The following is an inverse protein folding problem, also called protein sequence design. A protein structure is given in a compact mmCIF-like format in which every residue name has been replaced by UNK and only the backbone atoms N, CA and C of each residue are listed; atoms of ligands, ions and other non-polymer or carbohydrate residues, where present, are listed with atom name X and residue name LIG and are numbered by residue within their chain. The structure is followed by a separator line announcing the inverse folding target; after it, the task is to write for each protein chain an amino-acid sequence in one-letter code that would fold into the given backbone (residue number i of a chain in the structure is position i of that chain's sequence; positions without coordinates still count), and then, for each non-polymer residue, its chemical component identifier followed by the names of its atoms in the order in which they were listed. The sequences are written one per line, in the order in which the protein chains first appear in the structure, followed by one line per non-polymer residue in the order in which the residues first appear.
data_IF_619788640616
#
_entry.id   IF_619788640616
#
_cell.length_a   1.000
_cell.length_b   1.000
_cell.length_c   1.000
_cell.angle_alpha   90.00
_cell.angle_beta   90.00
_cell.angle_gamma   90.00
#
_symmetry.space_group_name_H-M   'P 1'
#
loop_
_entity.id
_entity.type
_entity.pdbx_description
1 polymer ?
#
# COMPACT_ATOMS: atom_id res chain seq x y z
N UNK A 1 -2.66 -15.96 -8.39
CA UNK A 1 -3.78 -14.64 -9.31
C UNK A 1 -5.67 -15.29 -8.62
N UNK A 2 -5.44 -16.65 -8.39
CA UNK A 2 -6.83 -17.39 -7.90
C UNK A 2 -7.39 -16.55 -6.67
N UNK A 3 -6.54 -16.38 -5.54
CA UNK A 3 -7.00 -15.40 -4.62
C UNK A 3 -7.72 -14.19 -4.29
N UNK A 4 -6.82 -13.62 -5.34
CA UNK A 4 -7.61 -12.29 -5.88
C UNK A 4 -8.99 -12.49 -6.52
N UNK A 5 -8.88 -13.39 -7.49
CA UNK A 5 -10.61 -13.47 -8.14
C UNK A 5 -11.27 -14.32 -7.00
N UNK A 6 -10.93 -15.05 -5.97
CA UNK A 6 -11.78 -14.83 -5.00
C UNK A 6 -12.47 -14.17 -4.78
N UNK A 7 -11.81 -12.82 -4.28
CA UNK A 7 -12.05 -11.68 -3.76
C UNK A 7 -13.13 -11.32 -4.36
N UNK A 8 -12.51 -11.07 -5.70
CA UNK A 8 -13.37 -10.31 -7.37
C UNK A 8 -14.56 -10.54 -7.28
N UNK A 9 -14.43 -12.07 -7.06
CA UNK A 9 -15.83 -12.87 -7.42
C UNK A 9 -16.60 -12.86 -6.19
N UNK A 10 -16.20 -12.46 -4.82
CA UNK A 10 -17.15 -12.61 -3.64
C UNK A 10 -17.40 -14.10 -3.18
N UNK A 11 -16.25 -14.87 -3.33
CA UNK A 11 -16.34 -16.19 -2.86
C UNK A 11 -16.06 -16.42 -1.15
N UNK A 12 -16.86 -16.98 -1.12
CA UNK A 12 -16.94 -17.88 0.51
C UNK A 12 -15.88 -17.85 1.31
N UNK A 13 -14.38 -18.89 0.30
CA UNK A 13 -13.62 -18.98 1.09
C UNK A 13 -12.63 -18.17 0.13
N UNK A 14 -12.91 -16.85 -0.01
CA UNK A 14 -11.60 -15.17 -0.41
C UNK A 14 -10.89 -15.17 1.26
N UNK A 15 -9.73 -15.91 0.96
CA UNK A 15 -8.70 -15.37 2.45
C UNK A 15 -8.90 -13.98 2.53
N UNK A 16 -9.03 -13.20 2.46
CA UNK A 16 -8.96 -11.75 2.96
C UNK A 16 -9.93 -11.71 3.70
N UNK A 17 -11.25 -11.73 3.67
CA UNK A 17 -12.93 -11.09 4.47
C UNK A 17 -13.67 -12.48 4.07
N UNK A 18 -13.81 -13.11 3.16
CA UNK A 18 -14.66 -14.88 3.01
C UNK A 18 -15.92 -14.00 2.33
N UNK A 19 -15.34 -13.27 0.91
CA UNK A 19 -16.54 -12.69 0.26
C UNK A 19 -17.12 -11.14 0.92
N UNK A 20 -16.55 -10.68 1.73
CA UNK A 20 -17.65 -9.63 2.54
C UNK A 20 -16.72 -8.28 2.35
N UNK A 21 -15.90 -8.25 1.96
CA UNK A 21 -15.48 -6.96 1.74
C UNK A 21 -15.07 -6.83 0.27
N UNK A 22 -15.62 -5.58 -0.46
CA UNK A 22 -15.29 -5.24 -2.22
C UNK A 22 -13.83 -5.55 -2.76
N UNK A 23 -14.01 -5.61 -3.82
CA UNK A 23 -13.02 -6.23 -4.26
C UNK A 23 -11.40 -5.14 -4.32
N UNK A 24 -10.14 -5.74 -4.61
CA UNK A 24 -8.85 -4.77 -4.63
C UNK A 24 -8.76 -4.59 -3.39
N UNK A 25 -9.67 -5.27 -2.27
CA UNK A 25 -9.08 -4.32 -1.06
C UNK A 25 -8.78 -5.70 -0.15
N UNK A 26 -7.48 -6.07 -0.68
CA UNK A 26 -6.55 -7.51 0.01
C UNK A 26 -6.54 -7.05 1.50
N UNK A 27 -6.36 -7.74 2.58
CA UNK A 27 -6.08 -7.82 4.06
C UNK A 27 -5.13 -9.41 4.16
N UNK A 28 -3.86 -9.06 4.30
CA UNK A 28 -3.14 -10.12 4.45
C UNK A 28 -2.21 -10.04 6.01
N UNK A 29 -2.30 -10.82 6.69
CA UNK A 29 -1.07 -11.25 8.20
C UNK A 29 -0.86 -12.76 7.78
N UNK A 30 0.23 -13.35 7.20
CA UNK A 30 0.25 -14.29 6.88
C UNK A 30 1.82 -14.49 7.46
N UNK A 31 2.68 -15.31 7.12
CA UNK A 31 4.08 -16.02 7.23
C UNK A 31 4.78 -15.67 5.92
N UNK A 32 4.09 -15.58 4.59
CA UNK A 32 4.31 -16.17 3.85
C UNK A 32 4.30 -15.18 2.37
N UNK A 33 3.83 -14.26 3.15
CA UNK A 33 4.05 -13.79 1.95
C UNK A 33 3.99 -11.71 2.74
N UNK A 34 4.46 -10.53 2.40
CA UNK A 34 3.89 -9.45 3.26
C UNK A 34 2.77 -8.98 3.30
N UNK A 35 2.88 -8.72 4.99
CA UNK A 35 1.63 -8.23 5.74
C UNK A 35 0.49 -7.10 5.28
N UNK A 36 -0.12 -7.05 4.76
CA UNK A 36 -1.62 -6.36 3.82
C UNK A 36 -2.48 -5.78 4.61
N UNK A 37 -1.90 -4.16 4.90
CA UNK A 37 -3.03 -4.34 6.48
C UNK A 37 -4.48 -3.50 5.13
N UNK A 38 -5.38 -4.15 6.29
CA UNK A 38 -6.80 -3.17 5.23
C UNK A 38 -6.63 -1.58 4.90
N UNK A 39 -7.41 -1.68 3.95
CA UNK A 39 -7.24 0.07 3.46
C UNK A 39 -8.85 0.46 2.84
N UNK A 40 -8.96 1.63 3.64
CA UNK A 40 -10.10 2.53 3.10
C UNK A 40 -10.26 2.46 1.47
N UNK A 41 -11.26 2.16 0.92
CA UNK A 41 -11.74 3.16 -0.54
C UNK A 41 -11.55 4.54 -0.47
N UNK A 42 -11.25 5.21 0.71
CA UNK A 42 -10.94 6.75 0.62
C UNK A 42 -9.73 7.27 -0.04
N UNK A 43 -9.43 7.89 -0.80
CA UNK A 43 -8.33 8.84 -1.23
C UNK A 43 -7.72 9.24 -0.28
N UNK A 44 -6.26 8.62 -0.34
CA UNK A 44 -5.02 9.17 0.47
C UNK A 44 -5.26 8.20 2.24
N UNK A 45 -6.33 7.76 2.49
CA UNK A 45 -6.52 7.04 3.63
C UNK A 45 -5.77 6.37 4.20
N UNK A 46 -5.47 5.21 2.99
CA UNK A 46 -3.89 4.84 3.66
C UNK A 46 -2.76 4.84 4.25
N UNK A 47 -2.55 6.36 4.06
CA UNK A 47 -1.35 6.94 4.58
C UNK A 47 -1.04 7.20 6.51
N UNK A 48 -2.56 7.40 6.86
CA UNK A 48 -2.21 7.54 8.13
C UNK A 48 -2.04 6.08 9.06
N UNK A 49 -2.63 4.93 8.45
CA UNK A 49 -2.61 3.64 9.45
C UNK A 49 -1.02 3.12 8.73
N UNK A 50 -0.70 3.19 8.01
CA UNK A 50 0.64 2.72 7.38
C UNK A 50 1.80 3.76 7.95
N UNK A 51 1.73 4.89 8.36
CA UNK A 51 2.39 5.27 9.10
C UNK A 51 2.35 5.09 10.67
N UNK A 52 1.33 4.41 11.29
CA UNK A 52 1.17 4.38 12.61
C UNK A 52 1.91 2.95 12.65
N UNK A 53 1.80 2.13 11.21
CA UNK A 53 2.60 1.01 11.72
C UNK A 53 4.06 1.11 11.55
N UNK A 54 4.40 1.94 10.88
CA UNK A 54 5.88 2.12 10.64
C UNK A 54 6.50 2.36 12.57
N UNK A 55 5.59 3.57 12.86
CA UNK A 55 5.88 4.05 14.12
C UNK A 55 5.67 2.33 14.80
N UNK A 56 4.87 2.29 15.30
CA UNK A 56 5.08 0.66 16.01
C UNK A 56 5.81 -0.21 15.64
N UNK A 57 6.68 -0.47 14.63
CA UNK A 57 8.03 -1.09 14.01
C UNK A 57 9.31 -0.13 15.23
N UNK A 58 8.86 0.99 14.75
CA UNK A 58 10.00 1.74 15.59
C UNK A 58 10.09 1.45 16.88
N UNK A 59 9.02 1.54 17.89
CA UNK A 59 8.80 1.63 19.16
C UNK A 59 9.00 0.67 19.54
N UNK A 60 8.84 -0.52 19.12
CA UNK A 60 9.22 -2.23 19.55
C UNK A 60 10.81 -2.52 18.91
N UNK A 61 11.44 -1.53 17.91
CA UNK A 61 12.83 -1.82 17.91
C UNK A 61 13.29 -0.90 18.93
N UNK A 62 12.98 0.19 19.43
CA UNK A 62 13.48 0.92 20.51
C UNK A 62 13.17 0.00 22.29
N UNK A 63 11.92 -0.42 22.60
CA UNK A 63 11.91 -1.41 23.24
C UNK A 63 12.74 -2.33 23.77
N UNK A 64 12.99 -3.09 22.41
CA UNK A 64 14.03 -4.45 22.31
C UNK A 64 15.62 -3.63 22.77
N UNK A 65 15.67 -2.74 22.69
CA UNK A 65 16.86 -1.96 22.12
C UNK A 65 17.49 -1.70 24.18
N UNK A 66 16.01 -0.95 24.60
CA UNK A 66 15.97 -0.73 26.02
C UNK A 66 16.01 -1.74 26.75
N UNK A 67 15.20 -2.76 26.68
CA UNK A 67 15.30 -4.37 27.35
C UNK A 67 16.62 -4.84 27.59
N UNK A 68 17.14 -4.89 26.42
CA UNK A 68 18.77 -5.25 26.54
C UNK A 68 19.82 -5.13 26.89
N UNK A 69 19.62 -3.46 27.14
CA UNK A 69 20.63 -3.26 28.08
C UNK A 69 20.18 -3.00 29.70
N UNK A 70 18.87 -3.84 30.26
CA UNK A 70 18.65 -3.93 31.78
C UNK A 70 19.07 -5.63 31.92
N UNK A 71 19.10 -6.51 30.76
CA UNK A 71 19.05 -7.89 30.80
C UNK A 71 20.63 -7.73 30.62
N UNK A 72 21.48 -8.17 31.85
CA UNK A 72 22.91 -8.95 31.44
C UNK A 72 22.90 -10.23 31.21
N UNK A 73 23.24 -10.39 29.52
CA UNK A 73 23.42 -11.69 29.19
C UNK A 73 22.68 -11.93 28.16
N UNK A 74 21.45 -11.20 27.26
CA UNK A 74 20.60 -11.07 26.37
C UNK A 74 21.41 -10.36 25.63
N UNK A 75 22.85 -10.87 24.03
CA UNK A 75 23.13 -9.73 23.19
C UNK A 75 21.73 -9.88 22.29
N UNK A 76 21.21 -8.53 22.21
CA UNK A 76 20.01 -8.19 20.92
C UNK A 76 20.93 -8.14 20.21
N UNK A 77 21.22 -8.93 19.13
CA UNK A 77 21.70 -8.52 18.02
C UNK A 77 20.78 -8.06 17.17
N UNK A 78 20.86 -6.82 16.50
CA UNK A 78 20.08 -6.35 15.74
C UNK A 78 19.42 -7.43 14.59
N UNK A 79 18.30 -7.88 14.32
CA UNK A 79 18.40 -8.75 13.09
C UNK A 79 19.28 -8.41 11.93
N UNK A 80 19.54 -9.27 10.95
CA UNK A 80 20.24 -8.45 9.87
C UNK A 80 19.91 -7.40 9.13
N UNK A 81 20.28 -6.65 8.74
CA UNK A 81 20.24 -5.58 8.12
C UNK A 81 19.03 -5.75 7.21
N UNK A 82 19.04 -7.05 6.33
CA UNK A 82 18.19 -7.70 5.17
C UNK A 82 16.58 -7.94 5.77
N UNK A 83 16.44 -8.17 7.35
CA UNK A 83 15.32 -8.43 8.12
C UNK A 83 14.95 -7.46 8.56
N UNK A 84 15.32 -6.09 8.94
CA UNK A 84 14.58 -5.34 9.69
C UNK A 84 13.39 -4.94 8.45
N UNK A 85 12.00 -5.01 9.30
CA UNK A 85 10.72 -4.61 8.57
C UNK A 85 10.58 -3.06 8.41
N UNK A 86 10.48 -2.74 7.15
CA UNK A 86 9.72 -1.67 7.03
C UNK A 86 8.21 -1.41 5.98
N UNK A 87 7.88 -0.11 5.86
CA UNK A 87 6.55 -0.22 5.42
C UNK A 87 7.02 0.56 3.93
N UNK A 88 5.88 0.11 3.37
CA UNK A 88 5.45 0.57 2.03
C UNK A 88 4.01 0.83 2.14
N UNK A 89 4.15 2.67 1.86
CA UNK A 89 2.62 3.07 1.47
C UNK A 89 2.33 3.64 -0.63
N UNK A 90 1.35 2.55 -0.67
CA UNK A 90 0.95 2.87 -2.24
C UNK A 90 0.37 4.12 -2.15
N UNK A 91 0.80 4.88 -3.12
CA UNK A 91 -0.49 6.35 -3.00
C UNK A 91 -0.25 6.58 -4.78
N UNK A 92 -1.55 6.93 -5.46
CA UNK A 92 -2.06 7.99 -6.71
C UNK A 92 -1.32 9.43 -6.51
N UNK A 93 -1.14 9.51 -7.58
CA UNK A 93 -0.30 11.30 -7.47
C UNK A 93 -1.43 12.04 -7.26
N UNK A 94 -2.83 11.97 -7.64
CA UNK A 94 -3.57 12.74 -6.82
C UNK A 94 -4.58 12.58 -5.67
N UNK A 95 -3.62 11.59 -4.49
CA UNK A 95 -4.17 11.43 -3.76
C UNK A 95 -3.11 12.35 -2.58
N UNK A 96 -1.77 12.62 -2.91
CA UNK A 96 -0.45 13.12 -2.16
C UNK A 96 -1.20 14.48 -1.81
N UNK A 97 -2.21 15.29 -1.97
CA UNK A 97 -2.78 16.29 -1.62
C UNK A 97 -3.44 16.74 -0.97
N UNK A 98 -4.30 15.33 -0.76
CA UNK A 98 -5.28 15.18 0.52
C UNK A 98 -4.42 15.74 2.03
N UNK A 99 -5.21 16.16 2.85
CA UNK A 99 -4.60 16.29 3.95
C UNK A 99 -4.29 15.14 4.99
N UNK A 100 -4.85 14.19 4.93
CA UNK A 100 -4.05 12.86 5.60
C UNK A 100 -2.67 12.38 5.48
N UNK A 101 -2.21 12.64 4.03
CA UNK A 101 -0.77 12.37 3.21
C UNK A 101 -0.13 13.44 3.87
N UNK A 102 -0.69 14.68 3.84
CA UNK A 102 0.31 15.91 4.61
C UNK A 102 0.75 15.53 5.77
N UNK A 103 0.10 15.08 6.62
CA UNK A 103 0.03 15.13 8.15
C UNK A 103 1.02 13.47 7.99
N UNK A 104 0.55 12.47 7.57
CA UNK A 104 1.51 11.30 7.25
C UNK A 104 2.74 11.64 6.80
N UNK A 105 2.97 11.88 6.27
CA UNK A 105 4.25 12.42 5.67
C UNK A 105 4.93 13.90 6.61
N UNK A 106 4.47 14.39 7.41
CA UNK A 106 4.82 15.17 8.22
C UNK A 106 5.55 14.13 9.61
N UNK A 107 4.69 13.21 9.77
CA UNK A 107 4.75 12.79 11.15
C UNK A 107 6.02 11.79 10.36
N UNK A 108 6.01 11.22 9.38
CA UNK A 108 7.03 10.07 9.04
C UNK A 108 8.71 10.86 8.94
N UNK A 109 8.50 12.36 8.61
CA UNK A 109 9.74 12.72 8.75
C UNK A 109 9.80 13.43 10.12
N UNK A 110 9.06 14.03 10.72
CA UNK A 110 9.26 14.52 12.21
C UNK A 110 10.22 12.83 13.00
N UNK A 111 9.25 12.08 13.18
CA UNK A 111 9.81 10.59 13.51
C UNK A 111 10.89 9.92 13.13
N UNK A 112 11.56 10.17 11.61
CA UNK A 112 12.16 9.01 10.97
C UNK A 112 11.68 7.94 10.61
N UNK A 113 10.64 7.66 10.38
CA UNK A 113 9.81 6.59 10.27
C UNK A 113 10.22 5.49 8.89
N UNK A 114 10.66 4.30 9.19
CA UNK A 114 11.08 3.44 8.24
C UNK A 114 9.78 3.37 7.11
N UNK A 115 9.69 4.23 6.76
CA UNK A 115 8.48 4.10 5.26
C UNK A 115 8.77 4.21 3.95
N UNK A 116 8.53 3.58 3.13
CA UNK A 116 8.18 4.12 1.38
C UNK A 116 7.14 4.61 1.13
N UNK A 117 6.86 6.11 0.84
CA UNK A 117 6.07 6.47 0.17
C UNK A 117 5.87 6.23 -1.53
N UNK A 118 4.88 5.33 -2.05
CA UNK A 118 5.51 4.92 -3.38
C UNK A 118 4.38 5.86 -4.42
N UNK A 119 4.41 7.42 -5.02
CA UNK A 119 3.44 7.85 -5.63
C UNK A 119 3.54 7.07 -7.25
N UNK A 120 2.74 6.49 -7.38
CA UNK A 120 1.80 6.24 -9.15
C UNK A 120 1.43 7.15 -9.59
N UNK A 121 2.53 8.23 -10.30
CA UNK A 121 2.13 9.58 -11.06
C UNK A 121 2.14 9.18 -12.58
N UNK A 122 0.63 9.18 -12.52
CA UNK A 122 0.12 8.68 -14.00
C UNK A 122 -0.63 10.04 -14.87
N UNK A 123 -0.58 11.16 -13.81
CA UNK A 123 -1.09 12.26 -14.77
C UNK A 123 -2.31 12.91 -14.43
N UNK A 124 -3.44 11.44 -13.69
CA UNK A 124 -5.17 11.72 -13.83
C UNK A 124 -5.49 11.84 -12.23
N UNK A 125 -6.34 12.33 -11.85
CA UNK A 125 -7.30 11.79 -10.18
C UNK A 125 -8.57 11.56 -11.38
N UNK A 126 -8.93 10.20 -11.52
CA UNK A 126 -10.14 10.06 -12.31
C UNK A 126 -10.33 10.61 -13.93
N UNK A 127 -11.24 12.09 -13.42
CA UNK A 127 -11.50 12.82 -14.51
C UNK A 127 -11.01 13.98 -14.69
N UNK A 128 -9.68 14.36 -13.68
CA UNK A 128 -9.43 15.57 -13.39
C UNK A 128 -8.10 15.56 -13.63
N UNK A 129 -7.66 16.39 -14.13
CA UNK A 129 -6.11 16.69 -15.13
C UNK A 129 -5.13 17.07 -13.70
N UNK A 130 -3.76 16.63 -13.86
CA UNK A 130 -2.60 16.88 -12.86
C UNK A 130 -2.31 18.62 -12.70
N UNK A 131 -3.17 19.08 -14.01
CA UNK A 131 -2.72 20.73 -14.59
C UNK A 131 -4.10 21.34 -13.77
N UNK A 132 -5.10 20.87 -14.01
CA UNK A 132 -6.22 21.15 -12.63
C UNK A 132 -5.78 20.61 -11.08
N UNK A 133 -6.02 19.84 -10.93
CA UNK A 133 -5.58 19.39 -9.55
C UNK A 133 -4.33 19.73 -8.55
N UNK A 134 -3.21 20.17 -9.17
CA UNK A 134 -2.09 20.44 -8.43
C UNK A 134 -0.62 21.24 -9.41
N UNK A 135 -0.26 21.88 -8.51
CA UNK A 135 0.74 22.85 -9.06
C UNK A 135 2.40 21.70 -9.08
N UNK A 136 2.28 21.50 -8.53
CA UNK A 136 3.60 20.60 -8.25
C UNK A 136 3.54 18.83 -8.12
N UNK A 137 4.16 18.48 -8.76
CA UNK A 137 4.31 16.67 -8.46
C UNK A 137 4.79 16.24 -6.67
N UNK A 138 4.23 14.98 -7.13
CA UNK A 138 4.84 14.69 -5.49
C UNK A 138 6.11 14.68 -5.01
N UNK A 139 6.98 14.51 -6.12
CA UNK A 139 8.51 14.63 -5.69
C UNK A 139 8.70 16.28 -4.97
N UNK A 140 8.29 17.49 -6.02
CA UNK A 140 8.26 18.86 -5.45
C UNK A 140 7.92 19.38 -4.51
N UNK A 141 6.37 19.00 -3.70
CA UNK A 141 5.38 18.88 -2.69
C UNK A 141 6.22 18.01 -1.43
N UNK A 142 6.83 17.07 -1.68
CA UNK A 142 7.60 16.62 -0.31
C UNK A 142 8.87 17.27 0.05
N UNK A 143 9.06 18.17 -1.14
CA UNK A 143 10.67 19.19 -0.41
C UNK A 143 9.31 19.90 0.85
N UNK A 144 8.61 20.26 0.90
CA UNK A 144 8.03 21.44 2.20
C UNK A 144 8.59 20.30 3.59
N UNK A 145 8.55 18.95 3.24
CA UNK A 145 8.42 18.29 4.63
C UNK A 145 10.03 17.78 4.45
N UNK A 146 10.78 18.52 5.27
CA UNK A 146 12.25 18.12 5.96
C UNK A 146 12.92 16.56 6.35
N UNK A 147 13.62 15.88 5.75
CA UNK A 147 13.82 14.85 6.33
C UNK A 147 13.24 13.26 6.11
N UNK A 148 12.44 13.91 4.45
CA UNK A 148 12.38 12.49 3.70
C UNK A 148 13.18 12.61 2.38
N UNK A 149 13.57 11.56 2.03
CA UNK A 149 14.55 11.19 0.77
C UNK A 149 13.66 11.12 -0.33
N UNK A 150 13.67 11.74 -1.40
CA UNK A 150 13.09 11.37 -2.49
C UNK A 150 14.18 11.41 -3.86
N UNK A 151 13.14 10.69 -4.72
CA UNK A 151 13.67 10.21 -5.92
C UNK A 151 12.29 10.27 -6.70
N UNK A 152 12.56 10.91 -8.44
CA UNK A 152 11.64 10.12 -9.24
C UNK A 152 12.05 9.41 -10.30
N UNK A 153 11.11 8.90 -11.34
CA UNK A 153 11.64 7.89 -12.00
C UNK A 153 10.80 7.80 -12.80
N UNK A 154 11.38 7.07 -14.26
CA UNK A 154 10.46 6.68 -15.26
C UNK A 154 9.85 5.13 -14.96
N UNK A 155 8.69 4.96 -14.22
CA UNK A 155 8.11 4.01 -13.93
C UNK A 155 7.80 2.67 -14.95
N UNK A 156 7.97 3.23 -16.32
CA UNK A 156 7.91 2.53 -17.16
C UNK A 156 8.84 1.72 -17.20
N UNK A 157 10.09 1.95 -16.96
CA UNK A 157 11.37 1.27 -17.55
C UNK A 157 11.36 0.12 -16.19
N UNK A 158 11.19 -1.10 -16.67
CA UNK A 158 11.45 -1.68 -15.60
C UNK A 158 12.97 -2.27 -14.55
N UNK A 159 13.47 -1.86 -15.81
CA UNK A 159 15.55 -2.08 -15.13
C UNK A 159 15.41 -0.91 -14.05
N UNK A 160 15.33 0.08 -14.19
CA UNK A 160 15.71 1.48 -13.33
C UNK A 160 14.25 1.02 -12.20
N UNK A 161 13.03 0.83 -12.68
CA UNK A 161 12.36 0.47 -11.35
C UNK A 161 12.87 -0.09 -10.05
N UNK A 162 13.20 -1.54 -10.85
CA UNK A 162 13.87 -2.61 -10.35
C UNK A 162 15.08 -2.23 -8.83
N UNK A 163 16.22 -1.19 -9.82
CA UNK A 163 17.52 -0.99 -9.40
C UNK A 163 16.86 -0.30 -8.09
N UNK A 164 16.46 1.19 -8.40
CA UNK A 164 16.08 2.04 -7.81
C UNK A 164 15.16 1.85 -6.56
N UNK A 165 14.18 0.59 -6.70
CA UNK A 165 13.23 0.16 -5.45
C UNK A 165 13.85 -0.78 -4.71
N UNK A 166 14.95 -1.48 -5.40
CA UNK A 166 16.36 -2.49 -4.25
C UNK A 166 16.90 -1.30 -3.54
N UNK A 167 17.29 -0.66 -4.05
CA UNK A 167 18.45 0.32 -3.63
C UNK A 167 17.70 1.30 -2.58
N UNK A 168 16.42 1.76 -2.11
CA UNK A 168 15.70 2.67 -1.54
C UNK A 168 14.79 1.65 -0.26
N UNK A 169 14.74 0.36 -1.10
CA UNK A 169 14.37 -0.60 0.16
C UNK A 169 15.53 -0.60 0.96
N UNK A 170 17.08 -1.04 0.68
CA UNK A 170 18.17 -1.13 1.38
C UNK A 170 18.77 0.29 2.43
N UNK A 171 18.26 1.22 1.81
CA UNK A 171 18.62 2.29 2.31
C UNK A 171 17.46 2.59 3.31
N UNK A 172 16.39 2.41 3.55
CA UNK A 172 15.55 2.69 4.57
C UNK A 172 15.69 1.49 5.59
N UNK A 173 15.51 0.65 5.47
CA UNK A 173 16.12 -0.85 6.05
C UNK A 173 17.18 0.02 7.01
N UNK A 174 18.30 0.60 6.64
CA UNK A 174 19.63 0.58 7.09
C UNK A 174 19.70 2.25 7.69
N UNK A 175 18.69 2.94 6.97
CA UNK A 175 19.09 4.51 7.86
C UNK A 175 18.13 4.52 8.71
N UNK A 176 17.01 3.75 8.24
CA UNK A 176 15.93 4.18 9.59
C UNK A 176 14.79 5.40 9.18
N UNK A 177 14.85 5.98 8.00
CA UNK A 177 14.27 7.42 7.71
C UNK A 177 13.46 7.37 6.50
N UNK A 178 12.35 7.68 6.61
CA UNK A 178 11.38 8.01 5.40
C UNK A 178 11.89 8.65 4.13
N UNK A 179 11.55 7.34 2.81
CA UNK A 179 11.67 7.81 1.25
C UNK A 179 10.52 8.07 0.67
N UNK A 180 10.58 9.03 -0.54
CA UNK A 180 9.18 9.10 -1.45
C UNK A 180 9.98 9.01 -2.68
N UNK A 181 9.53 7.39 -3.82
CA UNK A 181 9.36 7.60 -4.67
C UNK A 181 8.23 7.53 -5.53
N UNK A 182 8.57 8.88 -6.37
CA UNK A 182 7.65 9.20 -7.50
C UNK A 182 8.04 8.78 -8.76
N UNK A 183 7.02 7.77 -9.20
CA UNK A 183 7.34 6.87 -10.19
C UNK A 183 5.93 7.32 -11.53
N UNK A 184 6.56 7.95 -12.16
CA UNK A 184 6.04 8.53 -13.63
C UNK A 184 5.53 7.22 -14.00
N UNK A 185 4.56 7.00 -14.57
CA UNK A 185 3.41 5.63 -14.85
C UNK A 185 2.83 5.85 -15.78
N UNK A 186 2.16 5.12 -16.54
CA UNK A 186 1.21 5.30 -17.81
C UNK A 186 -0.02 5.06 -17.00
N UNK A 187 -1.39 5.56 -17.54
CA UNK A 187 -2.68 5.29 -17.21
C UNK A 187 -3.29 4.26 -18.60
N UNK A 188 -3.57 2.70 -18.21
CA UNK A 188 -3.36 2.29 -19.75
C UNK A 188 -5.17 1.35 -19.12
N UNK A 189 -5.71 1.84 -18.30
CA UNK A 189 -6.69 0.79 -18.37
C UNK A 189 -8.10 2.42 -17.53
N UNK A 190 -9.12 1.93 -17.38
CA UNK A 190 -9.66 2.69 -16.79
C UNK A 190 -9.27 2.75 -14.76
N UNK A 191 -10.12 3.84 -14.55
CA UNK A 191 -10.06 3.98 -12.77
C UNK A 191 -11.20 2.80 -11.88
N UNK A 192 -12.26 2.63 -12.94
CA UNK A 192 -12.96 1.71 -11.88
C UNK A 192 -13.91 1.10 -13.14
N UNK A 193 -14.73 0.03 -12.98
CA UNK A 193 -15.27 -1.08 -13.87
C UNK A 193 -16.51 0.13 -14.53
N UNK A 194 -16.57 1.54 -14.01
CA UNK A 194 -18.21 2.01 -14.37
C UNK A 194 -17.21 3.73 -14.89
N UNK A 195 -16.01 3.47 -14.87
CA UNK A 195 -15.49 5.06 -15.28
C UNK A 195 -14.57 5.13 -16.57
N UNK A 196 -15.23 5.00 -17.71
CA UNK A 196 -14.38 4.62 -18.82
C UNK A 196 -13.99 6.25 -19.37
N UNK A 197 -12.12 5.62 -19.24
CA UNK A 197 -11.42 6.39 -19.79
C UNK A 197 -11.78 7.52 -21.25
N UNK A 198 -12.77 6.86 -22.22
CA UNK A 198 -12.70 7.11 -23.01
C UNK A 198 -13.85 8.44 -23.23
N UNK A 199 -14.26 8.76 -21.95
CA UNK A 199 -15.86 10.01 -22.15
C UNK A 199 -14.66 11.37 -21.67
N UNK A 200 -13.62 11.31 -20.87
CA UNK A 200 -12.70 12.29 -20.70
C UNK A 200 -11.56 12.54 -21.13
N UNK A 201 -11.21 11.60 -21.57
CA UNK A 201 -9.59 11.75 -22.16
C UNK A 201 -9.57 12.03 -23.78
N UNK A 202 -8.77 12.66 -24.34
CA UNK A 202 -8.70 12.68 -26.03
C UNK A 202 -8.00 11.15 -26.41
N UNK A 203 -8.01 11.08 -27.73
CA UNK A 203 -7.13 10.32 -28.05
C UNK A 203 -5.82 10.53 -28.68
N UNK A 204 -5.52 11.64 -28.70
CA UNK A 204 -3.66 12.07 -28.32
C UNK A 204 -3.47 11.66 -27.04
N UNK A 205 -4.67 12.07 -25.87
CA UNK A 205 -4.02 11.58 -24.07
C UNK A 205 -3.72 10.17 -24.16
N UNK A 206 -4.76 9.36 -24.36
CA UNK A 206 -4.50 8.13 -24.75
C UNK A 206 -3.42 7.15 -26.03
N UNK A 207 -3.35 7.66 -26.89
CA UNK A 207 -1.85 7.42 -27.83
C UNK A 207 -0.93 7.93 -26.95
N UNK A 208 -0.56 8.90 -26.27
CA UNK A 208 0.88 9.31 -25.54
C UNK A 208 1.06 8.19 -24.54
N UNK A 209 -0.26 7.76 -23.65
CA UNK A 209 -0.32 6.56 -22.72
C UNK A 209 0.44 5.55 -22.94
N UNK A 210 -0.20 5.01 -24.36
CA UNK A 210 -0.17 3.58 -24.59
C UNK A 210 1.41 3.49 -25.49
N UNK A 211 2.02 4.93 -25.53
CA UNK A 211 3.72 4.89 -26.13
C UNK A 211 4.11 4.50 -24.74
N UNK A 212 3.95 4.65 -23.71
CA UNK A 212 4.86 4.82 -22.40
C UNK A 212 4.51 3.28 -21.78
N UNK A 213 3.47 2.20 -22.35
CA UNK A 213 3.18 0.82 -21.60
C UNK A 213 4.47 0.12 -21.92
N UNK A 214 4.97 -0.25 -20.31
CA UNK A 214 5.92 -0.38 -19.37
C UNK A 214 6.06 -2.16 -20.48
N UNK A 215 5.14 -3.21 -21.18
CA UNK A 215 4.93 -4.43 -21.57
C UNK A 215 5.92 -4.81 -22.75
N UNK A 216 5.64 -3.69 -23.88
CA UNK A 216 6.11 -3.17 -25.04
C UNK A 216 7.74 -3.24 -24.38
N UNK A 217 7.98 -2.39 -23.29
CA UNK A 217 9.06 -1.47 -23.47
C UNK A 217 10.31 -2.92 -22.90
N UNK A 218 9.81 -3.58 -22.28
CA UNK A 218 10.37 -4.84 -21.51
C UNK A 218 10.81 -6.03 -22.36
N UNK A 219 9.69 -6.08 -23.04
CA UNK A 219 9.90 -6.89 -24.18
C UNK A 219 11.01 -6.37 -25.09
N UNK A 220 11.26 -5.71 -25.94
CA UNK A 220 12.39 -5.04 -26.13
C UNK A 220 13.27 -5.07 -25.80
N UNK A 221 14.07 -5.07 -24.65
CA UNK A 221 15.05 -4.79 -23.95
C UNK A 221 15.71 -6.52 -23.47
N UNK A 222 14.18 -7.26 -23.30
CA UNK A 222 14.89 -9.01 -23.40
C UNK A 222 15.35 -9.86 -24.50
N UNK A 223 14.53 -9.28 -25.77
CA UNK A 223 14.94 -9.49 -27.08
C UNK A 223 16.87 -8.69 -27.07
N UNK A 224 16.81 -7.51 -26.84
CA UNK A 224 17.99 -7.22 -26.97
C UNK A 224 19.09 -7.74 -26.20
N UNK A 225 19.03 -8.46 -24.90
CA UNK A 225 19.42 -9.29 -23.80
C UNK A 225 19.73 -10.78 -24.55
N UNK A 226 19.32 -11.01 -25.58
CA UNK A 226 19.04 -12.35 -26.09
C UNK A 226 18.19 -13.39 -25.71
N UNK A 227 17.21 -12.81 -25.01
CA UNK A 227 15.95 -13.85 -24.60
C UNK A 227 15.06 -14.02 -26.14
N UNK A 228 14.84 -15.64 -26.54
CA UNK A 228 14.09 -15.44 -28.18
C UNK A 228 12.50 -14.81 -27.62
N UNK A 229 11.98 -14.89 -29.23
CA UNK A 229 10.53 -14.63 -28.90
C UNK A 229 10.07 -16.08 -28.86
N UNK A 230 10.54 -17.06 -28.76
CA UNK A 230 9.95 -18.64 -28.41
C UNK A 230 9.92 -18.35 -27.01
N UNK A 231 10.58 -17.79 -26.11
CA UNK A 231 10.46 -18.27 -25.17
C UNK A 231 9.57 -16.87 -24.20
N UNK A 232 9.46 -15.89 -25.18
CA UNK A 232 8.36 -14.43 -24.45
C UNK A 232 7.13 -14.89 -24.58
N UNK A 233 6.84 -15.72 -26.10
CA UNK A 233 5.34 -16.85 -26.52
C UNK A 233 5.10 -17.44 -25.37
N UNK A 234 6.49 -18.34 -25.26
CA UNK A 234 5.84 -19.54 -23.92
C UNK A 234 5.52 -18.73 -23.00
N UNK A 235 6.49 -17.96 -22.58
CA UNK A 235 6.15 -17.58 -21.09
C UNK A 235 4.18 -16.68 -20.84
N UNK A 236 3.82 -16.39 -21.65
CA UNK A 236 2.90 -15.34 -22.37
C UNK A 236 1.80 -16.72 -22.36
N UNK A 237 1.71 -17.43 -23.22
CA UNK A 237 0.87 -18.57 -23.27
C UNK A 237 0.49 -19.12 -21.92
N UNK A 238 1.73 -19.61 -21.01
CA UNK A 238 1.65 -20.29 -19.51
C UNK A 238 1.14 -19.17 -19.18
N UNK A 239 1.12 -17.90 -18.54
CA UNK A 239 0.88 -17.09 -17.98
C UNK A 239 -0.65 -16.88 -18.04
N UNK A 240 -0.94 -16.88 -19.94
CA UNK A 240 -2.78 -16.50 -19.90
C UNK A 240 -3.06 -17.80 -19.69
N UNK A 241 -2.68 -18.99 -19.64
CA UNK A 241 -3.16 -20.29 -19.17
C UNK A 241 -3.85 -20.53 -17.68
N UNK A 242 -2.66 -20.46 -17.13
CA UNK A 242 -2.05 -20.13 -15.85
C UNK A 242 -4.00 -18.80 -15.15
N UNK A 243 -4.27 -17.80 -15.78
CA UNK A 243 -5.19 -16.96 -15.43
C UNK A 243 -6.25 -17.54 -15.92
N UNK A 244 -6.59 -18.16 -16.75
CA UNK A 244 -8.03 -19.12 -17.10
C UNK A 244 -7.94 -19.42 -16.60
N UNK A 245 -7.39 -20.59 -16.37
CA UNK A 245 -7.76 -21.70 -15.34
C UNK A 245 -7.79 -21.41 -13.58
N UNK A 246 -7.25 -20.47 -12.83
CA UNK A 246 -7.57 -19.70 -11.89
C UNK A 246 -8.87 -19.03 -11.82
N UNK A 247 -8.85 -18.13 -13.07
CA UNK A 247 -10.68 -17.78 -13.21
C UNK A 247 -11.41 -18.86 -12.95
N UNK A 248 -11.66 -20.09 -13.98
CA UNK A 248 -12.09 -20.89 -13.85
C UNK A 248 -12.56 -21.81 -12.57
N UNK A 249 -11.55 -21.74 -11.82
CA UNK A 249 -11.39 -22.20 -10.87
C UNK A 249 -12.24 -21.57 -9.37
N UNK A 250 -11.64 -20.32 -9.51
CA UNK A 250 -12.61 -19.04 -8.72
C UNK A 250 -14.18 -19.18 -8.63
N UNK A 251 -14.65 -19.37 -10.35
CA UNK A 251 -16.38 -19.50 -10.86
C UNK A 251 -16.65 -20.29 -9.86
N UNK A 252 -16.15 -21.53 -9.80
CA UNK A 252 -16.77 -22.65 -9.27
C UNK A 252 -16.87 -22.75 -7.97
N UNK A 253 -15.85 -22.06 -7.19
CA UNK A 253 -15.46 -21.96 -5.96
C UNK A 253 -17.03 -21.48 -4.91
N UNK A 254 -17.03 -21.75 -3.68
CA UNK A 254 -17.98 -22.00 -2.94
C UNK A 254 -18.69 -20.29 -2.65
N UNK A 255 -19.82 -20.06 -2.49
CA UNK A 255 -20.55 -18.53 -2.35
C UNK A 255 -20.72 -18.64 -0.85
N UNK A 256 -20.37 -17.11 0.08
CA UNK A 256 -20.25 -17.07 1.21
C UNK A 256 -21.70 -17.40 2.27
N UNK A 257 -21.45 -18.12 3.16
CA UNK A 257 -22.82 -18.85 3.74
C UNK A 257 -23.60 -17.07 4.72
N UNK A 258 -24.70 -16.32 4.27
CA UNK A 258 -26.09 -15.15 4.68
C UNK A 258 -25.10 -15.05 6.31
N UNK A 259 -24.96 -16.42 6.87
CA UNK A 259 -24.95 -16.00 8.60
C UNK A 259 -23.87 -15.49 8.90
N UNK A 260 -22.76 -15.34 8.17
CA UNK A 260 -21.39 -14.88 8.17
C UNK A 260 -21.57 -13.45 8.43
N UNK A 261 -22.49 -13.06 7.67
CA UNK A 261 -21.95 -11.88 7.39
C UNK A 261 -21.81 -10.69 8.64
N UNK A 262 -22.11 -11.03 9.63
CA UNK A 262 -21.55 -10.53 11.22
C UNK A 262 -20.55 -10.57 11.45
N UNK A 263 -20.08 -11.70 10.77
CA UNK A 263 -18.35 -12.49 11.71
C UNK A 263 -17.22 -11.01 11.48
N UNK A 264 -16.94 -11.16 12.67
CA UNK A 264 -15.12 -9.98 12.15
C UNK A 264 -15.46 -8.53 11.90
N UNK A 265 -16.75 -8.57 12.35
CA UNK A 265 -17.12 -6.76 12.56
C UNK A 265 -16.21 -6.00 13.33
N UNK A 266 -16.26 -6.25 14.89
CA UNK A 266 -15.68 -6.20 16.08
C UNK A 266 -14.45 -7.22 15.99
N UNK A 267 -12.98 -6.91 16.77
CA UNK A 267 -12.49 -7.49 17.28
C UNK A 267 -13.35 -7.42 19.13
N UNK A 268 -13.22 -8.70 19.41
CA UNK A 268 -13.46 -9.01 20.94
C UNK A 268 -12.26 -8.77 21.51
N UNK A 269 -12.90 -7.52 22.67
CA UNK A 269 -12.03 -6.71 23.31
C UNK A 269 -12.17 -6.36 24.59
N UNK A 270 -11.65 -6.42 25.52
CA UNK A 270 -12.19 -6.07 27.24
C UNK A 270 -12.42 -4.79 27.22
N UNK A 271 -12.08 -3.98 26.36
CA UNK A 271 -12.58 -2.35 26.29
C UNK A 271 -13.71 -2.40 26.44
N UNK A 272 -14.80 -3.23 25.92
CA UNK A 272 -15.97 -3.03 25.30
C UNK A 272 -17.05 -3.53 26.48
N UNK A 273 -16.37 -4.01 27.91
CA UNK A 273 -17.14 -4.24 28.75
C UNK A 273 -16.72 -3.54 29.76
N UNK A 274 -17.98 -2.49 30.09
CA UNK A 274 -18.42 -1.90 30.56
C UNK A 274 -17.98 -2.49 32.77
N UNK A 275 -16.77 -2.01 32.97
CA UNK A 275 -16.22 -2.28 34.56
C UNK A 275 -15.93 -1.67 35.75
N UNK A 276 -17.27 -0.57 35.34
CA UNK A 276 -17.03 0.81 36.20
C UNK A 276 -18.58 0.57 37.00
N UNK A 277 -18.73 0.62 38.28
CA UNK A 277 -20.01 1.42 38.89
C UNK A 277 -20.47 2.77 38.47
N UNK A 278 -21.27 2.93 37.54
CA UNK A 278 -21.76 4.13 37.43
C UNK A 278 -22.45 4.71 39.01
N UNK A 279 -21.95 5.25 39.56
CA UNK A 279 -22.63 5.76 40.83
C UNK A 279 -23.28 7.08 40.74
N UNK A 280 -24.81 7.01 41.12
CA UNK A 280 -25.49 8.09 40.83
C UNK A 280 -25.28 9.18 42.16
N UNK A 281 -24.72 9.04 42.83
CA UNK A 281 -24.37 9.77 44.30
C UNK A 281 -23.39 10.82 43.98
N UNK A 282 -22.36 10.37 43.02
CA UNK A 282 -21.58 11.76 42.76
C UNK A 282 -21.64 12.45 41.83
N UNK A 283 -22.51 13.20 41.84
CA UNK A 283 -22.99 14.59 40.73
C UNK A 283 -21.68 15.58 41.09
N UNK A 284 -20.36 15.59 41.34
CA UNK A 284 -19.35 16.25 41.04
C UNK A 284 -19.08 16.48 39.57
N UNK A 285 -19.65 17.52 39.08
CA UNK A 285 -18.48 18.12 37.80
C UNK A 285 -16.88 18.35 37.69
N UNK A 286 -16.70 17.02 36.93
CA UNK A 286 -15.22 17.11 36.39
C UNK A 286 -15.15 17.49 34.73
N UNK A 287 -14.33 18.48 34.51
CA UNK A 287 -13.72 18.37 33.04
C UNK A 287 -13.13 16.71 32.99
N UNK A 288 -13.99 16.73 31.40
CA UNK A 288 -13.28 15.91 30.57
C UNK A 288 -12.03 15.61 30.90
N UNK A 289 -10.61 16.30 30.76
CA UNK A 289 -9.82 16.02 30.90
C UNK A 289 -9.30 15.52 32.30
N UNK A 290 -9.96 16.01 33.28
CA UNK A 290 -9.28 15.70 34.82
C UNK A 290 -9.74 14.33 34.92
N UNK A 291 -11.24 13.83 34.55
CA UNK A 291 -11.94 12.81 34.25
C UNK A 291 -10.89 11.40 33.87
N UNK A 292 -9.97 12.03 33.13
CA UNK A 292 -8.81 10.98 32.09
C UNK A 292 -7.56 10.81 32.44
N UNK A 293 -7.39 11.75 33.57
CA UNK A 293 -6.27 11.60 34.68
C UNK A 293 -6.22 10.80 35.72
#
# INVERSE_FOLDING_TARGET
PYELMLQLLAKGNDIFTGGREYYSHPNYNGNDKPTIIHQSSATGMQAIPTTGVAQGIKYKEQQMAHSSLFMKGSHYEPSAINHQPIVLCSLGDASVTEGEVSEALQFAALHQLPIIFLVQDNGWGISVTKEEARLTNASEFVKGFGGISRISIDGSDFAQSFEVMKNVVDEVRRERHPFLVCAKVPLLGHHTSGVRKEFYRTEEDLAKHYLDDPKPKLRKKLIELGVTENDLLKIENETAQNVATDFSNAVVAPEPIASTVSDYVFVPTTVTEEKGERSPINNEKVLMVDAAL
#
